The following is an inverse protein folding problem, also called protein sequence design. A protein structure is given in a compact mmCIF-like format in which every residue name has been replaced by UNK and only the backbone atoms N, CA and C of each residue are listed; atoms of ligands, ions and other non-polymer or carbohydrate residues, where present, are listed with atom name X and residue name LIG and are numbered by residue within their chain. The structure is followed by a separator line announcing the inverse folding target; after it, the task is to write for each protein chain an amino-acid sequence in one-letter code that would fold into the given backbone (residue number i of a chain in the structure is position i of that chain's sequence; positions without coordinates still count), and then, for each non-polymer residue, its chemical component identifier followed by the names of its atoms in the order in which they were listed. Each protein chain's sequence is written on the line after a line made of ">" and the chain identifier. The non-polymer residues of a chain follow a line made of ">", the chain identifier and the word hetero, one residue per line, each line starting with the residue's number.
data_IF_602780026818
#
_entry.id   IF_602780026818
#
_cell.length_a   1.000
_cell.length_b   1.000
_cell.length_c   1.000
_cell.angle_alpha   90.00
_cell.angle_beta   90.00
_cell.angle_gamma   90.00
#
_symmetry.space_group_name_H-M   'P 1'
#
loop_
_entity.id
_entity.type
_entity.pdbx_description
1 polymer ?
#
# COMPACT_ATOMS: atom_id res chain seq x y z
N UNK A 1 26.64 1.75 -19.35
CA UNK A 1 25.09 2.01 -18.07
C UNK A 1 24.22 0.90 -18.52
N UNK A 2 24.59 -0.22 -18.46
CA UNK A 2 23.44 -1.44 -18.41
C UNK A 2 21.90 -0.79 -18.26
N UNK A 3 20.80 -0.45 -19.30
CA UNK A 3 19.71 0.08 -19.13
C UNK A 3 19.07 -1.08 -17.72
N UNK A 4 18.41 -0.93 -16.91
CA UNK A 4 17.67 -1.59 -15.34
C UNK A 4 16.81 -1.99 -16.41
N UNK A 5 16.12 -3.77 -16.52
CA UNK A 5 14.74 -3.49 -17.22
C UNK A 5 13.83 -3.71 -15.91
N UNK A 6 13.03 -2.43 -15.70
CA UNK A 6 12.19 -2.38 -14.68
C UNK A 6 10.71 -3.44 -14.63
N UNK A 7 10.60 -3.67 -15.99
CA UNK A 7 9.48 -4.79 -16.33
C UNK A 7 9.78 -6.02 -16.02
N UNK A 8 11.13 -6.60 -15.14
CA UNK A 8 11.15 -7.78 -14.46
C UNK A 8 10.96 -7.87 -13.12
N UNK A 9 10.35 -6.69 -12.46
CA UNK A 9 9.73 -6.57 -11.21
C UNK A 9 8.58 -6.99 -11.01
N UNK A 10 7.80 -6.81 -12.20
CA UNK A 10 6.41 -7.13 -12.21
C UNK A 10 6.13 -8.50 -12.14
N UNK A 11 5.50 -9.23 -11.58
CA UNK A 11 4.67 -10.58 -11.31
C UNK A 11 4.14 -11.35 -13.14
N UNK A 12 4.98 -12.22 -13.57
CA UNK A 12 4.70 -12.37 -15.09
C UNK A 12 4.06 -13.69 -14.81
N UNK A 13 4.47 -14.61 -13.68
CA UNK A 13 3.79 -16.03 -13.49
C UNK A 13 2.80 -16.38 -12.87
N UNK A 14 2.37 -17.38 -13.06
CA UNK A 14 0.30 -16.98 -12.27
C UNK A 14 1.07 -18.28 -10.90
N UNK A 15 1.77 -18.85 -10.54
CA UNK A 15 2.33 -19.82 -8.97
C UNK A 15 3.03 -19.00 -8.30
N UNK A 16 3.88 -17.82 -8.86
CA UNK A 16 4.39 -16.59 -8.00
C UNK A 16 3.00 -15.41 -7.41
N UNK A 17 2.33 -15.53 -8.49
CA UNK A 17 0.84 -14.50 -8.41
C UNK A 17 0.32 -15.25 -7.47
N UNK A 18 0.09 -16.57 -7.69
CA UNK A 18 -1.03 -17.25 -6.43
C UNK A 18 -0.35 -17.28 -4.97
N UNK A 19 0.84 -17.20 -4.84
CA UNK A 19 1.85 -17.01 -3.63
C UNK A 19 1.58 -15.83 -2.69
N UNK A 20 1.97 -15.04 -4.09
CA UNK A 20 2.15 -13.45 -3.31
C UNK A 20 0.43 -13.18 -2.75
N UNK A 21 -0.74 -13.49 -3.86
CA UNK A 21 -1.88 -13.52 -3.32
C UNK A 21 -2.11 -14.30 -2.03
N UNK A 22 -2.05 -15.37 -1.44
CA UNK A 22 -2.30 -16.17 -0.38
C UNK A 22 -1.87 -15.13 0.59
N UNK A 23 -0.53 -14.47 0.67
CA UNK A 23 0.34 -13.81 1.57
C UNK A 23 -0.97 -12.41 1.66
N UNK A 24 -1.22 -11.60 0.40
CA UNK A 24 -2.03 -10.68 0.66
C UNK A 24 -3.32 -11.16 1.52
N UNK A 25 -3.80 -12.09 1.21
CA UNK A 25 -4.96 -12.51 1.49
C UNK A 25 -4.85 -12.93 3.13
N UNK A 26 -3.92 -13.45 3.35
CA UNK A 26 -3.65 -13.52 5.25
C UNK A 26 -3.39 -12.23 6.02
N UNK A 27 -3.42 -11.39 5.07
CA UNK A 27 -2.49 -9.94 5.63
C UNK A 27 -3.97 -8.47 5.73
N UNK A 28 -4.92 -9.11 4.50
CA UNK A 28 -5.59 -8.21 4.40
C UNK A 28 -7.09 -9.06 4.47
N UNK A 29 -8.24 -8.29 4.66
CA UNK A 29 -9.88 -8.74 4.35
C UNK A 29 -10.04 -7.71 2.77
N UNK A 30 -9.44 -8.86 1.86
CA UNK A 30 -9.36 -7.89 0.25
C UNK A 30 -10.78 -7.62 -0.36
N UNK A 31 -12.00 -7.90 0.53
CA UNK A 31 -13.23 -7.79 0.30
C UNK A 31 -13.96 -6.25 0.89
N UNK A 32 -13.13 -6.11 1.40
CA UNK A 32 -13.60 -4.72 2.44
C UNK A 32 -12.70 -2.90 1.96
N UNK A 33 -13.50 -2.84 2.41
CA UNK A 33 -12.69 -0.92 2.30
C UNK A 33 -12.77 0.13 3.57
N UNK A 34 -11.79 0.80 3.82
CA UNK A 34 -12.24 2.19 4.64
C UNK A 34 -13.45 2.38 4.41
N UNK A 35 -14.38 2.47 5.76
CA UNK A 35 -13.89 2.48 6.72
C UNK A 35 -13.90 1.27 7.63
N UNK A 36 -13.98 0.51 7.18
CA UNK A 36 -14.41 -1.00 7.77
C UNK A 36 -13.06 -1.68 8.39
N UNK A 37 -12.57 -2.58 8.87
CA UNK A 37 -11.74 -3.07 8.89
C UNK A 37 -11.10 -3.77 7.81
N UNK A 38 -10.18 -3.16 7.07
CA UNK A 38 -8.85 -3.60 6.04
C UNK A 38 -7.60 -4.88 6.85
N UNK A 39 -7.74 -5.13 7.61
CA UNK A 39 -6.57 -5.73 8.20
C UNK A 39 -7.22 -6.99 9.07
N UNK A 40 -6.62 -8.41 8.94
CA UNK A 40 -6.62 -9.54 9.67
C UNK A 40 -5.99 -8.94 11.22
N UNK A 41 -7.14 -10.32 11.75
CA UNK A 41 -7.37 -9.35 13.30
C UNK A 41 -5.40 -9.73 13.96
N UNK A 42 -4.62 -10.36 13.26
CA UNK A 42 -2.78 -10.07 13.52
C UNK A 42 -2.19 -8.62 14.01
N UNK A 43 -2.98 -7.85 12.62
CA UNK A 43 -2.66 -6.60 12.88
C UNK A 43 -3.32 -5.55 14.03
N UNK A 44 -2.41 -4.81 14.32
CA UNK A 44 -2.93 -3.33 14.86
C UNK A 44 -1.99 -2.45 14.78
N UNK A 45 -2.18 -1.38 16.03
CA UNK A 45 -1.20 -0.38 15.78
C UNK A 45 -1.10 0.66 15.14
N UNK A 46 -1.91 1.15 14.52
CA UNK A 46 -2.56 1.64 12.70
C UNK A 46 -1.79 3.32 12.93
N UNK A 47 -1.45 3.20 12.22
CA UNK A 47 -0.82 4.98 11.65
C UNK A 47 -1.25 5.50 10.42
N UNK A 48 -1.57 6.49 10.10
CA UNK A 48 -1.92 6.75 8.72
C UNK A 48 -1.12 8.21 8.40
N UNK A 49 -0.81 8.12 6.90
CA UNK A 49 -0.34 8.28 6.00
C UNK A 49 -1.46 9.39 4.67
N UNK A 50 -0.95 10.18 3.97
CA UNK A 50 -1.63 10.56 2.19
C UNK A 50 -0.81 9.52 1.45
N UNK A 51 -2.26 9.16 0.43
CA UNK A 51 -2.07 8.25 -0.43
C UNK A 51 -0.78 8.84 -1.36
N UNK A 52 -1.80 10.19 -1.76
CA UNK A 52 -0.54 10.74 -2.78
C UNK A 52 1.15 10.68 -2.36
N UNK A 53 1.35 11.04 -1.28
CA UNK A 53 2.57 10.94 -0.75
C UNK A 53 3.34 9.18 -0.96
N UNK A 54 2.56 8.21 -0.31
CA UNK A 54 2.89 6.89 -0.96
C UNK A 54 3.34 6.77 -2.42
N UNK A 55 2.51 7.01 -3.51
CA UNK A 55 2.92 7.63 -4.83
C UNK A 55 4.11 7.58 -5.29
N UNK A 56 4.78 9.00 -4.55
CA UNK A 56 5.62 9.48 -4.65
C UNK A 56 6.92 8.97 -4.24
N UNK A 57 8.38 9.37 -5.14
CA UNK A 57 9.77 8.74 -4.87
C UNK A 57 9.89 8.82 -3.48
N UNK A 58 10.13 9.98 -2.87
CA UNK A 58 9.97 10.15 -1.64
C UNK A 58 9.66 8.93 -0.15
N UNK A 59 8.43 8.61 -0.43
CA UNK A 59 8.16 7.49 0.80
C UNK A 59 8.97 6.36 0.01
N UNK A 60 9.33 5.97 -0.79
CA UNK A 60 10.42 4.75 -0.95
C UNK A 60 11.71 4.85 0.13
N UNK A 61 11.80 5.95 0.81
CA UNK A 61 13.36 6.15 2.31
C UNK A 61 12.34 5.73 2.85
N UNK A 62 10.85 5.75 2.79
CA UNK A 62 10.55 5.07 4.49
C UNK A 62 10.49 4.14 4.18
N UNK A 63 9.90 3.29 3.19
CA UNK A 63 9.86 1.06 2.89
C UNK A 63 11.22 0.98 2.68
N UNK A 64 12.19 1.52 2.51
CA UNK A 64 14.16 1.30 2.50
C UNK A 64 13.97 0.84 4.01
N UNK A 65 13.87 1.75 4.91
CA UNK A 65 14.24 1.60 6.23
C UNK A 65 13.23 0.75 7.25
N UNK A 66 11.99 0.27 6.64
CA UNK A 66 11.39 -0.41 7.18
C UNK A 66 11.75 -2.24 6.63
N UNK A 67 12.08 -2.41 4.94
CA UNK A 67 12.68 -3.63 4.93
C UNK A 67 14.10 -3.68 5.72
N UNK A 68 14.70 -2.97 5.56
CA UNK A 68 15.86 -2.62 6.41
C UNK A 68 16.15 -3.14 8.11
N UNK A 69 14.92 -3.03 8.52
CA UNK A 69 14.94 -3.37 9.47
C UNK A 69 14.05 -4.61 9.94
N UNK A 70 13.32 -5.03 9.31
CA UNK A 70 12.66 -6.41 9.05
C UNK A 70 13.32 -7.40 8.24
N UNK A 71 14.32 -7.42 7.95
CA UNK A 71 15.51 -7.68 6.98
C UNK A 71 14.76 -8.86 5.95
N UNK A 72 13.71 -8.28 5.14
CA UNK A 72 13.39 -8.50 3.89
C UNK A 72 14.10 -8.00 2.47
N UNK A 73 14.04 -8.65 1.61
CA UNK A 73 14.75 -8.28 0.77
C UNK A 73 13.60 -7.85 -0.58
N UNK A 74 12.55 -7.45 -0.67
CA UNK A 74 11.59 -7.04 -1.35
C UNK A 74 10.56 -6.51 -0.36
N UNK A 75 9.83 -5.32 -1.06
CA UNK A 75 8.59 -4.64 -0.99
C UNK A 75 7.43 -5.34 -1.55
N UNK A 76 6.15 -6.27 -1.90
CA UNK A 76 4.99 -6.17 -2.76
C UNK A 76 4.67 -4.83 -2.63
N UNK A 77 4.35 -4.69 -4.04
CA UNK A 77 3.22 -3.43 -4.24
C UNK A 77 2.12 -4.49 -4.45
N UNK A 78 1.07 -4.27 -4.49
CA UNK A 78 0.11 -5.03 -5.17
C UNK A 78 -1.23 -4.02 -5.46
N UNK A 79 -1.69 -3.68 -6.52
CA UNK A 79 -2.79 -3.11 -6.77
C UNK A 79 -4.18 -4.71 -6.71
N UNK A 80 -4.92 -4.00 -5.99
CA UNK A 80 -6.15 -4.55 -5.60
C UNK A 80 -7.67 -3.68 -6.98
N UNK A 81 -7.53 -3.02 -7.04
CA UNK A 81 -8.20 -2.13 -7.84
C UNK A 81 -7.61 -1.15 -9.01
N UNK A 82 -7.99 -1.41 -9.91
CA UNK A 82 -8.63 -2.30 -10.66
C UNK A 82 -8.11 -3.98 -10.65
N UNK A 83 -9.35 -4.77 -10.64
CA UNK A 83 -8.84 -6.17 -10.50
C UNK A 83 -7.73 -6.44 -11.09
N UNK A 84 -6.47 -7.39 -10.46
CA UNK A 84 -5.04 -7.42 -11.23
C UNK A 84 -5.46 -8.79 -11.96
N UNK A 85 -6.57 -9.39 -12.22
CA UNK A 85 -6.37 -10.57 -12.74
C UNK A 85 -8.36 -10.07 -13.97
N UNK A 86 -8.70 -9.57 -13.45
CA UNK A 86 -9.98 -9.44 -13.96
C UNK A 86 -10.12 -8.49 -15.16
N UNK A 87 -9.02 -7.53 -15.09
CA UNK A 87 -8.95 -6.15 -15.60
C UNK A 87 -7.34 -6.57 -15.90
N UNK A 88 -6.24 -6.35 -15.37
CA UNK A 88 -5.31 -5.66 -15.58
C UNK A 88 -4.27 -7.21 -16.46
N UNK A 89 -4.48 -8.58 -16.31
CA UNK A 89 -3.84 -9.08 -16.62
C UNK A 89 -4.75 -10.02 -17.70
N UNK A 90 -5.84 -10.15 -17.55
CA UNK A 90 -6.90 -10.29 -18.70
C UNK A 90 -6.50 -9.20 -19.95
N UNK A 91 -6.10 -8.03 -19.84
CA UNK A 91 -5.91 -6.97 -20.90
C UNK A 91 -4.02 -7.10 -21.15
N UNK A 92 -3.36 -7.18 -20.07
CA UNK A 92 -1.85 -7.20 -20.76
C UNK A 92 -1.53 -8.25 -20.16
N UNK A 93 -1.82 -9.32 -20.06
CA UNK A 93 -0.82 -10.79 -20.17
C UNK A 93 0.16 -10.74 -18.89
N UNK A 94 0.04 -9.71 -17.90
CA UNK A 94 0.98 -10.07 -16.66
C UNK A 94 0.30 -9.33 -15.48
N UNK A 95 0.64 -9.37 -14.12
CA UNK A 95 0.14 -8.68 -13.03
C UNK A 95 0.55 -7.55 -12.67
N UNK A 96 -0.35 -6.18 -12.71
CA UNK A 96 -0.01 -5.00 -12.41
C UNK A 96 0.90 -5.13 -10.26
N UNK A 97 1.31 -6.11 -10.22
CA UNK A 97 1.68 -6.77 -8.65
C UNK A 97 3.60 -6.56 -9.11
N UNK A 98 4.12 -6.27 -8.23
CA UNK A 98 5.82 -5.60 -8.13
C UNK A 98 6.40 -6.50 -6.73
N UNK A 99 7.16 -6.82 -7.25
CA UNK A 99 8.45 -6.81 -6.14
C UNK A 99 9.43 -5.98 -6.42
N UNK A 100 9.58 -5.14 -5.33
CA UNK A 100 10.43 -4.37 -5.36
C UNK A 100 11.37 -4.39 -4.50
N UNK A 101 12.93 -4.90 -5.16
CA UNK A 101 14.25 -4.77 -4.60
C UNK A 101 14.56 -3.93 -3.43
N UNK A 102 14.96 -4.38 -2.05
CA UNK A 102 15.73 -3.19 -0.92
C UNK A 102 16.46 -2.43 -1.38
N UNK A 103 17.34 -2.65 -2.57
CA UNK A 103 18.12 -1.95 -2.73
C UNK A 103 18.40 -0.68 -3.89
N UNK A 104 16.88 -0.60 -4.18
CA UNK A 104 16.52 0.17 -4.88
C UNK A 104 16.55 1.55 -4.34
N UNK A 105 16.50 2.75 -5.65
CA UNK A 105 16.57 4.12 -5.27
C UNK A 105 15.29 4.73 -5.05
N UNK A 106 15.16 6.51 -4.78
CA UNK A 106 13.84 6.70 -4.84
C UNK A 106 13.47 6.96 -5.99
N UNK A 107 14.03 7.64 -7.08
CA UNK A 107 13.91 7.85 -8.15
C UNK A 107 13.29 6.10 -9.12
N UNK A 108 13.66 5.20 -9.06
CA UNK A 108 13.86 3.80 -9.13
C UNK A 108 12.37 3.36 -8.77
N UNK A 109 11.99 3.94 -7.90
CA UNK A 109 10.94 3.67 -6.90
C UNK A 109 9.33 4.26 -7.80
N UNK A 110 9.91 5.47 -8.07
CA UNK A 110 8.73 5.92 -8.71
C UNK A 110 8.64 5.55 -9.84
N UNK A 111 10.25 5.57 -10.48
CA UNK A 111 9.89 5.39 -12.22
C UNK A 111 9.21 4.08 -12.43
N UNK A 112 9.34 2.94 -11.90
CA UNK A 112 8.68 1.52 -11.83
C UNK A 112 7.01 1.75 -11.02
N UNK A 113 6.76 2.78 -10.69
CA UNK A 113 5.02 2.90 -10.38
C UNK A 113 4.75 3.56 -11.42
N UNK A 114 5.12 4.35 -11.92
CA UNK A 114 5.09 5.30 -13.08
C UNK A 114 5.05 4.34 -14.55
N UNK A 115 5.74 2.83 -14.15
CA UNK A 115 5.57 2.05 -15.70
C UNK A 115 4.70 1.33 -15.72
N UNK A 116 3.29 1.82 -16.66
CA UNK A 116 2.71 1.03 -17.32
C UNK A 116 2.96 0.27 -18.23
N UNK A 117 1.89 -0.33 -19.06
CA UNK A 117 2.37 -1.27 -20.17
C UNK A 117 2.21 -0.57 -21.54
N UNK A 118 3.22 -0.88 -22.36
CA UNK A 118 3.25 0.43 -23.41
C UNK A 118 2.08 0.66 -24.37
N UNK A 119 1.38 -0.17 -25.10
CA UNK A 119 -0.22 0.03 -24.98
C UNK A 119 -0.71 1.03 -24.27
N UNK A 120 -0.96 1.00 -23.33
CA UNK A 120 -1.92 1.78 -22.10
C UNK A 120 -0.90 2.31 -21.21
N UNK A 121 -0.21 2.97 -21.03
CA UNK A 121 0.95 3.84 -19.82
C UNK A 121 -0.06 4.61 -19.22
N UNK A 122 -1.12 4.89 -19.09
CA UNK A 122 -2.25 5.33 -18.44
C UNK A 122 -2.89 3.73 -17.38
N UNK A 123 -2.78 3.11 -17.39
CA UNK A 123 -2.82 1.49 -16.85
C UNK A 123 -1.29 1.79 -15.63
N UNK A 124 -0.41 2.71 -15.92
CA UNK A 124 0.67 2.58 -14.46
C UNK A 124 -0.06 2.83 -13.47
N UNK A 125 0.53 2.04 -11.99
CA UNK A 125 0.24 2.19 -10.70
C UNK A 125 -0.11 3.48 -10.61
N UNK A 126 0.80 4.54 -10.42
CA UNK A 126 0.69 5.78 -10.18
C UNK A 126 -0.64 6.46 -10.48
N UNK A 127 -1.15 6.03 -11.88
CA UNK A 127 -2.04 6.46 -12.62
C UNK A 127 -3.59 5.55 -12.49
N UNK A 128 -3.75 4.64 -12.49
CA UNK A 128 -4.37 3.67 -12.58
C UNK A 128 -4.47 2.57 -11.69
N UNK A 129 -4.70 3.16 -10.26
CA UNK A 129 -4.99 1.95 -8.91
C UNK A 129 -5.88 3.04 -8.17
N UNK A 130 -6.80 2.23 -7.39
CA UNK A 130 -7.70 2.75 -6.50
C UNK A 130 -7.58 2.02 -4.94
N UNK A 131 -7.10 0.89 -5.17
CA UNK A 131 -6.65 0.05 -3.45
C UNK A 131 -5.11 -0.30 -3.74
N UNK A 132 -4.56 0.09 -3.29
CA UNK A 132 -2.87 -0.34 -3.56
C UNK A 132 -2.94 -0.98 -1.75
N UNK A 133 -1.54 -2.08 -1.81
CA UNK A 133 -1.03 -2.67 -0.20
C UNK A 133 0.30 -2.63 -0.64
N UNK A 134 1.32 -1.86 0.48
CA UNK A 134 2.61 -2.69 0.34
C UNK A 134 2.96 -3.15 1.58
N UNK A 135 3.30 -4.47 1.18
CA UNK A 135 3.56 -5.70 2.13
C UNK A 135 4.79 -5.95 2.33
N UNK A 136 5.22 -6.42 3.72
CA UNK A 136 6.60 -7.09 4.03
C UNK A 136 6.42 -8.47 3.65
N UNK A 137 7.38 -9.31 3.05
CA UNK A 137 7.46 -10.54 2.84
C UNK A 137 7.39 -11.51 4.12
N UNK A 138 8.04 -10.90 5.24
CA UNK A 138 8.33 -11.42 6.51
C UNK A 138 6.69 -10.90 7.50
N UNK A 139 5.51 -10.35 6.93
CA UNK A 139 4.45 -9.95 7.23
C UNK A 139 4.19 -9.09 8.57
N UNK A 140 5.21 -8.40 8.90
CA UNK A 140 5.59 -7.93 10.52
C UNK A 140 4.78 -5.80 10.11
N UNK A 141 4.91 -5.69 8.91
CA UNK A 141 4.08 -4.53 8.50
C UNK A 141 3.65 -4.54 7.22
N UNK A 142 2.22 -3.71 6.90
CA UNK A 142 1.41 -4.14 5.81
C UNK A 142 0.96 -2.80 5.78
N UNK A 143 0.98 -2.18 4.90
CA UNK A 143 0.27 -0.82 4.03
C UNK A 143 -1.34 -1.01 3.56
N UNK A 144 -2.37 -0.44 3.51
CA UNK A 144 -2.95 -0.43 2.64
C UNK A 144 -2.91 1.22 2.32
N UNK A 145 -3.43 0.77 1.09
CA UNK A 145 -4.09 2.57 0.57
C UNK A 145 -5.33 2.70 -0.10
N UNK A 146 -6.51 3.85 0.21
CA UNK A 146 -7.26 4.06 -1.09
C UNK A 146 -7.30 5.14 -1.57
N UNK A 147 -7.43 5.06 -2.89
CA UNK A 147 -7.49 6.73 -3.59
C UNK A 147 -8.06 7.80 -3.27
N UNK A 148 -9.59 6.70 -3.26
CA UNK A 148 -10.79 7.33 -3.34
C UNK A 148 -10.86 8.33 -1.73
N UNK A 149 -10.28 8.27 -0.48
CA UNK A 149 -10.44 8.52 0.65
C UNK A 149 -8.47 9.44 0.59
N UNK A 150 -7.90 8.95 0.15
CA UNK A 150 -6.71 10.16 -0.17
C UNK A 150 -5.45 9.16 1.32
N UNK A 151 -5.83 7.91 1.53
CA UNK A 151 -5.67 8.05 2.72
C UNK A 151 -4.62 6.24 2.43
N UNK A 152 -3.54 6.22 3.35
CA UNK A 152 -2.76 5.08 3.16
C UNK A 152 -2.93 4.72 5.30
N UNK A 153 -2.86 3.51 5.22
CA UNK A 153 -2.89 2.91 6.94
C UNK A 153 -2.06 1.97 7.24
N UNK A 154 -1.04 1.80 7.71
CA UNK A 154 0.27 0.79 8.16
C UNK A 154 -0.59 0.42 9.51
N UNK A 155 -0.54 -1.19 9.50
CA UNK A 155 -0.41 -1.74 10.58
C UNK A 155 0.50 -2.73 10.94
N UNK A 156 0.70 -3.08 11.84
CA UNK A 156 1.80 -4.21 12.58
C UNK A 156 1.24 -5.44 13.18
N UNK A 157 2.41 -6.75 13.15
CA UNK A 157 1.75 -7.73 14.15
C UNK A 157 2.49 -7.98 14.87
N UNK A 158 2.95 -7.42 15.69
CA UNK A 158 3.47 -7.33 16.60
C UNK A 158 3.80 -6.57 17.88
N UNK A 159 3.63 -5.48 18.62
CA UNK A 159 4.32 -4.93 19.66
C UNK A 159 5.73 -4.23 19.11
N UNK A 160 6.58 -5.44 19.04
CA UNK A 160 7.91 -5.11 19.18
C UNK A 160 8.29 -4.53 17.89
N UNK A 161 7.50 -4.77 16.52
CA UNK A 161 8.25 -4.52 15.37
C UNK A 161 7.37 -3.08 15.34
N UNK A 162 6.43 -2.78 16.17
CA UNK A 162 6.05 -1.15 16.05
C UNK A 162 6.84 -0.22 16.82
N UNK A 163 7.09 -0.74 17.80
CA UNK A 163 8.26 -0.14 18.50
C UNK A 163 9.83 0.02 17.35
N UNK A 164 10.17 -0.85 17.32
CA UNK A 164 11.13 -0.80 16.31
C UNK A 164 11.20 0.20 15.07
N UNK A 165 10.03 0.22 14.40
CA UNK A 165 9.57 0.78 13.04
C UNK A 165 8.86 2.19 13.28
N UNK A 166 8.42 2.68 14.65
CA UNK A 166 8.12 4.08 14.70
C UNK A 166 8.91 5.08 14.32
N UNK A 167 10.00 5.08 14.89
CA UNK A 167 10.91 5.66 14.45
C UNK A 167 11.70 6.16 13.23
N UNK A 168 10.94 5.36 12.58
CA UNK A 168 11.08 5.55 10.75
C UNK A 168 9.81 6.29 10.14
N UNK A 169 8.76 6.48 10.84
CA UNK A 169 7.70 6.97 10.27
C UNK A 169 6.86 8.18 10.83
N UNK A 170 8.17 9.19 10.67
CA UNK A 170 7.74 9.85 10.82
C UNK A 170 6.22 11.23 10.97
N UNK A 171 6.12 11.03 9.38
CA UNK A 171 4.90 11.79 9.45
C UNK A 171 3.72 11.17 9.31
N UNK A 172 3.85 9.71 9.95
CA UNK A 172 2.44 8.70 10.07
C UNK A 172 2.17 9.26 11.25
N UNK A 173 0.58 8.85 11.38
CA UNK A 173 0.01 9.62 12.16
C UNK A 173 -1.02 8.43 13.00
N UNK A 174 -1.24 8.73 14.47
CA UNK A 174 -2.82 7.61 15.16
C UNK A 174 -3.90 9.18 14.14
N UNK A 175 -5.38 8.45 14.22
CA UNK A 175 -6.50 9.16 13.94
C UNK A 175 -6.84 10.50 14.65
N UNK A 176 -6.90 11.60 14.07
CA UNK A 176 -6.77 12.96 14.40
C UNK A 176 -7.23 14.05 13.36
N UNK A 177 -7.60 15.22 13.70
CA UNK A 177 -8.27 15.97 13.16
C UNK A 177 -7.03 16.40 11.47
N UNK A 178 -6.27 15.99 11.63
CA UNK A 178 -5.30 15.99 10.43
C UNK A 178 -5.45 15.15 9.17
N UNK A 179 -5.83 13.72 9.92
CA UNK A 179 -5.77 12.77 9.31
C UNK A 179 -7.26 13.02 8.31
N UNK A 180 -8.14 12.96 9.27
CA UNK A 180 -9.53 13.75 9.23
C UNK A 180 -9.26 14.72 7.57
N UNK A 181 -8.61 15.93 8.16
CA UNK A 181 -8.62 16.82 7.04
C UNK A 181 -8.09 16.22 5.30
N UNK A 182 -7.16 14.95 5.61
CA UNK A 182 -6.56 14.48 4.26
C UNK A 182 -7.79 13.85 3.82
N UNK A 183 -8.90 12.97 4.44
CA UNK A 183 -9.95 12.34 3.81
C UNK A 183 -10.72 13.48 3.61
N UNK A 184 -11.43 14.78 4.26
CA UNK A 184 -12.24 15.63 4.14
C UNK A 184 -11.76 16.53 2.59
N UNK A 185 -11.16 16.33 1.99
CA UNK A 185 -10.54 17.21 0.43
C UNK A 185 -10.91 16.50 -0.62
N UNK A 186 -11.33 14.62 -0.34
CA UNK A 186 -12.11 13.78 -1.47
C UNK A 186 -13.20 13.55 -1.17
N UNK A 187 -13.76 14.82 -0.32
CA UNK A 187 -15.50 14.43 -0.24
C UNK A 187 -16.24 15.83 -0.78
N UNK A 188 -15.82 16.29 -2.10
CA UNK A 188 -16.57 17.16 -3.28
C UNK A 188 -17.77 17.64 -2.66
N UNK A 189 -18.80 17.08 -2.22
CA UNK A 189 -20.26 17.87 -1.67
C UNK A 189 -20.60 17.29 -0.77
N UNK A 190 -20.55 16.21 -0.12
CA UNK A 190 -21.63 15.71 1.29
C UNK A 190 -20.79 15.86 2.68
N UNK A 191 -19.51 16.70 2.26
CA UNK A 191 -18.67 16.55 3.48
C UNK A 191 -18.45 15.54 4.03
N UNK A 192 -17.59 15.14 5.05
CA UNK A 192 -16.89 13.52 5.86
C UNK A 192 -18.20 13.49 6.70
N UNK A 193 -18.90 12.31 6.02
CA UNK A 193 -19.99 11.39 7.24
C UNK A 193 -19.37 11.30 8.50
N UNK A 194 -20.29 11.48 9.57
CA UNK A 194 -19.71 11.28 10.82
C UNK A 194 -19.98 9.63 11.17
N UNK A 195 -20.51 8.86 10.51
CA UNK A 195 -21.06 7.49 10.55
C UNK A 195 -19.35 7.12 9.83
N UNK A 196 -19.29 7.83 8.85
CA UNK A 196 -17.83 7.35 8.20
C UNK A 196 -16.35 7.38 9.63
N UNK A 197 -16.39 8.69 9.94
CA UNK A 197 -15.96 8.69 11.55
C UNK A 197 -15.75 7.70 12.50
N UNK A 198 -16.77 7.44 12.85
CA UNK A 198 -16.92 6.61 14.10
C UNK A 198 -16.67 5.64 13.35
N UNK A 199 -16.80 5.08 12.23
CA UNK A 199 -16.31 3.45 12.32
C UNK A 199 -14.84 3.06 11.94
N UNK A 200 -13.88 4.58 11.66
CA UNK A 200 -12.51 4.16 11.16
C UNK A 200 -11.98 4.63 12.26
N UNK A 201 -12.83 5.43 13.33
CA UNK A 201 -12.37 5.38 15.15
C UNK A 201 -12.12 4.22 15.89
N UNK A 202 -13.64 3.55 15.61
CA UNK A 202 -14.04 2.48 16.07
C UNK A 202 -13.19 0.98 15.58
N UNK A 203 -12.66 1.17 13.96
CA UNK A 203 -11.69 -0.12 13.87
C UNK A 203 -10.15 0.39 14.06
N UNK A 204 -9.80 1.96 13.73
CA UNK A 204 -8.50 2.10 13.47
C UNK A 204 -7.88 2.60 14.67
N UNK A 205 -8.53 3.40 15.96
CA UNK A 205 -8.28 3.69 17.00
C UNK A 205 -7.81 2.57 18.13
N UNK A 206 -7.04 2.77 18.53
CA UNK A 206 -5.87 1.86 19.82
C UNK A 206 -6.82 2.64 20.96
N UNK A 207 -7.40 1.56 21.60
CA UNK A 207 -8.12 2.06 23.03
C UNK A 207 -6.78 2.39 23.81
N UNK A 208 -6.23 3.59 24.58
CA UNK A 208 -5.11 4.00 25.28
C UNK A 208 -5.77 3.15 26.44
#
# INVERSE_FOLDING_TARGET
>A
MRLMNFENFFVRDNEEFNELKEMVSATFNIESKLPKQVFCQKFGDFKFEEFDFAMSGEFWNTLKQLVYQTNDDFVLVAVLEPSPVGYFYKEFNYYNWIKLPANLSADEYYEILELGPEESPADAVVYNSYTVVWLSPSMKWAIWGERDYGICVIGFNDISHRNKLSPFLKSWRSIDKIVLSWIETNFVSDGLQQDFVKSLYSNYSQDI
#
